data_IF_379246930301
#
_entry.id   IF_379246930301
#
_cell.length_a   1.000
_cell.length_b   1.000
_cell.length_c   1.000
_cell.angle_alpha   90.00
_cell.angle_beta   90.00
_cell.angle_gamma   90.00
#
_symmetry.space_group_name_H-M   'P 1'
#
loop_
_entity.id
_entity.type
_entity.pdbx_description
1 polymer ?
#
# COMPACT_ATOMS: atom_id res chain seq x y z
N UNK A 1 -23.96 -15.85 17.97
CA UNK A 1 -24.87 -15.84 18.74
C UNK A 1 -25.54 -13.90 18.90
N UNK A 2 -24.73 -12.68 18.61
CA UNK A 2 -25.63 -11.48 18.03
C UNK A 2 -26.36 -11.65 16.80
N UNK A 3 -24.82 -11.61 15.91
CA UNK A 3 -25.54 -11.61 14.33
C UNK A 3 -26.31 -12.77 13.91
N UNK A 4 -25.95 -14.35 14.89
CA UNK A 4 -27.17 -15.13 14.43
C UNK A 4 -28.85 -14.83 14.55
N UNK A 5 -29.04 -13.98 15.90
CA UNK A 5 -30.02 -13.25 16.61
C UNK A 5 -31.07 -11.88 15.28
N UNK A 6 -29.87 -11.43 14.68
CA UNK A 6 -30.09 -10.34 13.83
C UNK A 6 -30.64 -10.69 12.43
N UNK A 7 -30.96 -12.01 12.24
CA UNK A 7 -31.19 -12.67 10.65
C UNK A 7 -30.13 -11.85 9.66
N UNK A 8 -29.09 -11.74 9.71
CA UNK A 8 -27.78 -11.13 8.61
C UNK A 8 -28.51 -11.79 7.51
N UNK A 9 -29.20 -12.69 7.12
CA UNK A 9 -29.71 -13.35 5.45
C UNK A 9 -30.64 -12.42 5.24
N UNK A 10 -31.57 -12.27 6.34
CA UNK A 10 -33.01 -11.54 6.11
C UNK A 10 -33.19 -9.76 6.39
N UNK A 11 -32.01 -9.69 6.97
CA UNK A 11 -31.69 -8.25 7.83
C UNK A 11 -32.38 -7.20 6.19
N UNK A 12 -33.06 -6.15 6.89
CA UNK A 12 -33.98 -4.89 6.24
C UNK A 12 -32.76 -4.16 7.10
N UNK A 13 -31.87 -4.09 8.52
CA UNK A 13 -31.47 -3.02 9.21
C UNK A 13 -29.61 -3.09 8.78
N UNK A 14 -29.56 -1.70 8.93
CA UNK A 14 -28.20 -0.93 8.38
C UNK A 14 -27.18 -1.97 9.25
N UNK A 15 -27.81 -1.51 10.39
CA UNK A 15 -26.61 -1.72 12.08
C UNK A 15 -26.36 -3.23 12.22
N UNK A 16 -26.83 -4.03 11.55
CA UNK A 16 -26.97 -5.60 11.41
C UNK A 16 -25.95 -5.69 10.75
N UNK A 17 -25.72 -5.29 9.39
CA UNK A 17 -24.87 -5.31 8.41
C UNK A 17 -23.50 -4.49 8.92
N UNK A 18 -23.36 -3.33 9.59
CA UNK A 18 -22.49 -2.62 9.75
C UNK A 18 -21.65 -3.71 11.47
N UNK A 19 -22.16 -4.02 11.69
CA UNK A 19 -21.98 -5.11 13.12
C UNK A 19 -21.60 -6.16 12.34
N UNK A 20 -21.58 -6.91 11.45
CA UNK A 20 -21.05 -7.77 10.44
C UNK A 20 -19.71 -7.69 9.73
N UNK A 21 -19.41 -6.30 9.33
CA UNK A 21 -18.56 -5.73 8.21
C UNK A 21 -17.67 -5.45 9.46
N UNK A 22 -17.74 -4.95 10.52
CA UNK A 22 -16.58 -4.53 11.76
C UNK A 22 -16.16 -5.84 12.14
N UNK A 23 -17.08 -7.28 12.53
CA UNK A 23 -16.54 -8.42 12.55
C UNK A 23 -15.46 -8.75 11.71
N UNK A 24 -15.81 -8.62 10.19
CA UNK A 24 -14.89 -9.08 8.73
C UNK A 24 -13.27 -8.72 9.03
N UNK A 25 -13.93 -7.06 9.47
CA UNK A 25 -12.48 -5.94 9.52
C UNK A 25 -11.57 -6.77 10.64
N UNK A 26 -12.15 -7.06 11.68
CA UNK A 26 -11.27 -7.76 13.09
C UNK A 26 -10.78 -8.98 12.54
N UNK A 27 -11.84 -9.71 12.14
CA UNK A 27 -11.55 -11.26 11.88
C UNK A 27 -10.31 -11.39 10.71
N UNK A 28 -9.93 -10.54 9.51
CA UNK A 28 -9.20 -10.41 8.89
C UNK A 28 -7.85 -9.95 9.61
N UNK A 29 -7.59 -9.29 10.03
CA UNK A 29 -6.39 -9.01 11.05
C UNK A 29 -5.62 -10.03 12.05
N UNK A 30 -6.64 -11.55 12.02
CA UNK A 30 -6.07 -12.53 13.29
C UNK A 30 -6.17 -13.98 12.07
N UNK A 31 -7.04 -13.84 11.55
CA UNK A 31 -7.58 -15.19 10.65
C UNK A 31 -6.97 -14.87 9.40
N UNK A 32 -5.65 -15.96 8.86
CA UNK A 32 -5.31 -15.61 7.35
C UNK A 32 -5.85 -16.84 6.61
N UNK A 33 -6.59 -17.73 6.90
CA UNK A 33 -8.16 -18.32 6.39
C UNK A 33 -8.45 -17.77 5.36
N UNK A 34 -9.69 -18.60 4.12
CA UNK A 34 -10.53 -18.03 3.46
C UNK A 34 -11.68 -17.76 3.73
N UNK A 35 -11.96 -17.80 5.27
CA UNK A 35 -13.29 -17.29 5.88
C UNK A 35 -13.37 -16.06 5.52
N UNK A 36 -13.08 -15.16 5.96
CA UNK A 36 -13.29 -13.66 5.48
C UNK A 36 -13.77 -13.41 4.07
N UNK A 37 -13.13 -13.87 3.12
CA UNK A 37 -12.87 -13.86 1.64
C UNK A 37 -14.78 -14.61 1.65
N UNK A 38 -15.27 -15.58 1.48
CA UNK A 38 -16.20 -16.44 1.79
C UNK A 38 -18.09 -15.61 2.70
N UNK A 39 -17.14 -14.86 3.82
CA UNK A 39 -18.32 -14.35 4.27
C UNK A 39 -18.78 -12.92 3.74
N UNK A 40 -17.22 -12.46 3.43
CA UNK A 40 -17.22 -10.92 2.79
C UNK A 40 -18.30 -11.11 1.37
N UNK A 41 -18.14 -12.09 0.88
CA UNK A 41 -19.77 -12.24 -0.50
C UNK A 41 -21.04 -12.59 -0.21
N UNK A 42 -21.72 -12.52 1.23
CA UNK A 42 -22.28 -12.81 1.90
C UNK A 42 -22.81 -10.85 2.36
N UNK A 43 -21.85 -10.57 3.52
CA UNK A 43 -22.04 -8.68 2.91
C UNK A 43 -21.88 -8.15 2.09
N UNK A 44 -21.48 -8.47 0.91
CA UNK A 44 -22.03 -7.73 -0.81
C UNK A 44 -23.13 -7.93 -0.84
N UNK A 45 -23.78 -9.24 -0.73
CA UNK A 45 -25.19 -9.70 -0.89
C UNK A 45 -26.87 -8.71 -0.16
N UNK A 46 -25.87 -8.54 1.02
CA UNK A 46 -26.64 -7.85 1.99
C UNK A 46 -26.87 -5.93 1.88
N UNK A 47 -25.11 -5.84 1.50
CA UNK A 47 -25.56 -4.48 0.81
C UNK A 47 -26.14 -4.13 -0.58
N UNK A 48 -26.37 -4.60 -1.58
CA UNK A 48 -26.80 -4.96 -2.26
C UNK A 48 -28.66 -5.30 -1.82
N UNK A 49 -29.18 -5.82 -1.25
CA UNK A 49 -30.32 -5.81 -1.12
C UNK A 49 -30.56 -4.47 -0.40
N UNK A 50 -29.99 -3.77 0.18
CA UNK A 50 -30.25 -2.65 0.89
C UNK A 50 -29.60 -1.44 0.07
N UNK A 51 -29.68 -1.53 -0.77
CA UNK A 51 -29.15 -0.57 -2.12
C UNK A 51 -27.91 0.29 -1.56
N UNK A 52 -27.20 -0.10 -1.08
CA UNK A 52 -25.85 0.46 -0.80
C UNK A 52 -25.07 0.67 -1.63
N UNK A 53 -25.02 -0.15 -2.83
CA UNK A 53 -24.19 0.61 -4.10
C UNK A 53 -25.03 1.71 -4.84
N UNK A 54 -26.23 2.02 -4.49
CA UNK A 54 -27.20 2.93 -5.33
C UNK A 54 -26.85 4.53 -4.46
N UNK A 55 -26.37 5.36 -5.52
CA UNK A 55 -26.15 6.82 -4.91
C UNK A 55 -27.07 7.73 -3.87
N UNK A 56 -28.21 7.17 -4.48
CA UNK A 56 -29.72 8.36 -3.69
C UNK A 56 -30.05 7.15 -3.79
N UNK A 57 -31.23 6.55 -2.80
CA UNK A 57 -32.58 6.45 -2.61
C UNK A 57 -33.42 6.91 -3.12
N UNK A 58 -33.97 8.23 -2.02
CA UNK A 58 -34.83 9.26 -2.59
C UNK A 58 -34.44 10.93 -1.74
N UNK A 59 -35.15 11.52 -3.00
CA UNK A 59 -34.16 13.07 -2.63
C UNK A 59 -34.80 13.24 -1.20
N UNK A 60 -35.33 12.56 -0.66
CA UNK A 60 -35.81 12.72 0.95
C UNK A 60 -34.56 12.35 1.66
N UNK A 61 -33.68 11.55 1.41
CA UNK A 61 -32.76 11.15 2.32
C UNK A 61 -31.96 12.06 2.84
N UNK A 62 -31.95 12.05 4.36
CA UNK A 62 -30.99 12.96 4.96
C UNK A 62 -29.41 12.43 4.56
N UNK A 63 -28.71 13.93 5.00
CA UNK A 63 -27.17 13.88 4.53
C UNK A 63 -26.81 12.81 5.26
N UNK A 64 -26.99 12.73 6.52
CA UNK A 64 -26.33 11.68 7.56
C UNK A 64 -26.35 10.11 7.48
N UNK A 65 -28.14 9.95 6.99
CA UNK A 65 -28.16 8.14 6.16
C UNK A 65 -27.22 8.39 4.51
N UNK A 66 -27.19 9.17 4.09
CA UNK A 66 -26.49 9.15 2.59
C UNK A 66 -24.78 9.07 3.10
N UNK A 67 -24.49 9.62 4.04
CA UNK A 67 -22.67 9.59 4.39
C UNK A 67 -22.51 7.62 5.00
N UNK A 68 -23.72 7.35 5.99
CA UNK A 68 -23.33 6.31 6.76
C UNK A 68 -23.56 4.96 5.74
N UNK A 69 -24.67 5.31 4.67
CA UNK A 69 -24.57 4.39 3.20
C UNK A 69 -23.01 4.14 2.66
N UNK A 70 -22.79 5.34 2.17
CA UNK A 70 -21.45 5.58 1.34
C UNK A 70 -20.61 5.20 1.84
N UNK A 71 -20.27 5.47 3.02
CA UNK A 71 -18.82 4.72 4.34
C UNK A 71 -18.74 2.78 4.36
N UNK A 72 -20.31 2.86 4.47
CA UNK A 72 -20.13 1.37 4.65
C UNK A 72 -20.33 0.89 3.09
N UNK A 73 -20.70 0.93 2.51
CA UNK A 73 -20.52 0.48 0.90
C UNK A 73 -19.29 0.31 0.70
N UNK A 74 -18.41 1.85 0.47
CA UNK A 74 -16.90 1.96 0.21
C UNK A 74 -16.27 1.10 1.31
N UNK A 75 -16.21 0.90 2.64
CA UNK A 75 -15.79 -0.15 3.31
C UNK A 75 -15.93 -1.65 2.39
N UNK A 76 -16.94 -2.29 2.26
CA UNK A 76 -17.42 -3.35 2.14
C UNK A 76 -16.17 -3.32 0.60
N UNK A 77 -16.39 -2.30 -0.47
CA UNK A 77 -15.39 -2.75 -1.87
C UNK A 77 -13.90 -2.27 -1.17
N UNK A 78 -13.84 -1.77 0.24
CA UNK A 78 -12.26 -1.49 0.14
C UNK A 78 -11.71 -3.87 0.43
N UNK A 79 -12.42 -3.71 1.56
CA UNK A 79 -12.26 -5.63 2.05
C UNK A 79 -12.51 -6.08 0.88
N UNK A 80 -13.05 -5.91 -0.23
CA UNK A 80 -13.26 -6.84 -1.18
C UNK A 80 -12.33 -6.92 -2.32
N UNK A 81 -11.00 -5.44 -2.55
CA UNK A 81 -10.18 -5.53 -3.14
C UNK A 81 -9.03 -6.28 -2.42
N UNK A 82 -9.33 -5.82 -1.10
CA UNK A 82 -7.90 -6.20 -0.13
C UNK A 82 -8.21 -7.91 -0.02
N UNK A 83 -9.42 -8.79 0.11
CA UNK A 83 -9.29 -9.90 -0.08
C UNK A 83 -9.00 -10.78 -0.96
N UNK A 84 -8.87 -10.31 -2.53
CA UNK A 84 -8.47 -10.75 -3.61
C UNK A 84 -6.92 -10.54 -4.23
N UNK A 85 -6.41 -10.60 -3.08
CA UNK A 85 -4.51 -10.47 -3.45
C UNK A 85 -3.91 -11.57 -3.62
N UNK A 86 -4.76 -12.83 -3.21
CA UNK A 86 -4.35 -14.07 -4.20
C UNK A 86 -4.01 -14.20 -5.45
N UNK A 87 -3.07 -15.27 -6.24
CA UNK A 87 -3.40 -15.41 -7.80
C UNK A 87 -4.63 -15.26 -8.20
N UNK A 88 -5.61 -16.11 -7.81
CA UNK A 88 -6.90 -16.70 -8.53
C UNK A 88 -7.75 -15.76 -8.09
N UNK A 89 -7.84 -15.14 -7.27
CA UNK A 89 -8.78 -14.31 -6.66
C UNK A 89 -9.25 -12.89 -7.63
N UNK A 90 -10.55 -12.49 -7.84
CA UNK A 90 -11.30 -11.21 -8.51
C UNK A 90 -12.07 -10.91 -7.03
N UNK A 91 -11.95 -9.11 -7.05
CA UNK A 91 -13.21 -8.54 -6.64
C UNK A 91 -14.42 -8.71 -6.84
N UNK A 92 -14.93 -9.11 -6.09
CA UNK A 92 -16.77 -10.15 -6.46
C UNK A 92 -17.04 -8.33 -7.25
N UNK A 93 -17.11 -7.08 -6.68
CA UNK A 93 -17.33 -5.95 -6.79
C UNK A 93 -17.06 -5.39 -7.88
N UNK A 94 -18.39 -4.93 -9.26
CA UNK A 94 -17.47 -4.62 -10.60
C UNK A 94 -17.33 -3.31 -10.14
N UNK A 95 -16.28 -2.71 -11.00
CA UNK A 95 -16.14 -1.51 -10.99
C UNK A 95 -16.86 -0.10 -11.36
N UNK A 96 -18.29 -0.92 -12.27
CA UNK A 96 -19.23 0.33 -12.00
C UNK A 96 -20.39 0.18 -11.04
N UNK A 97 -19.70 -0.41 -9.81
CA UNK A 97 -20.98 -0.52 -8.88
C UNK A 97 -20.08 0.29 -7.49
N UNK A 98 -18.90 0.70 -7.79
CA UNK A 98 -18.32 1.95 -7.03
C UNK A 98 -18.97 3.18 -7.51
N UNK A 99 -19.64 3.85 -6.39
CA UNK A 99 -20.44 4.86 -6.61
C UNK A 99 -19.62 5.84 -7.13
N UNK A 100 -20.32 6.73 -8.15
CA UNK A 100 -19.54 7.63 -9.03
C UNK A 100 -18.68 9.00 -7.49
N UNK A 101 -19.28 8.68 -6.67
CA UNK A 101 -18.87 10.56 -5.82
C UNK A 101 -18.30 9.51 -4.54
N UNK A 102 -17.32 9.77 -3.55
CA UNK A 102 -16.65 9.79 -2.65
C UNK A 102 -17.76 10.32 -1.15
N UNK A 103 -17.21 9.53 -0.31
CA UNK A 103 -17.77 10.31 1.53
C UNK A 103 -17.57 11.84 1.12
N UNK A 104 -18.27 12.78 2.03
CA UNK A 104 -17.83 13.82 2.10
C UNK A 104 -16.42 14.17 2.84
N UNK A 105 -15.37 14.91 2.70
CA UNK A 105 -14.52 15.24 3.68
C UNK A 105 -14.82 15.80 4.86
N UNK A 106 -15.51 15.29 6.21
CA UNK A 106 -16.03 16.25 7.01
C UNK A 106 -15.75 15.05 8.23
N UNK A 107 -15.73 16.35 9.75
CA UNK A 107 -15.58 15.38 10.74
C UNK A 107 -16.89 14.86 10.96
N UNK A 108 -16.40 13.72 12.29
CA UNK A 108 -17.78 12.87 12.38
C UNK A 108 -18.57 13.63 13.50
N UNK A 109 -17.90 14.89 14.10
CA UNK A 109 -18.59 15.79 15.08
C UNK A 109 -19.63 16.90 14.37
N UNK A 110 -19.47 16.79 12.88
CA UNK A 110 -19.95 18.00 11.84
C UNK A 110 -21.40 17.72 11.84
N UNK A 111 -21.69 16.58 12.18
CA UNK A 111 -23.71 16.00 11.61
C UNK A 111 -23.70 14.98 12.41
N UNK A 112 -25.46 14.73 12.61
CA UNK A 112 -25.64 13.45 13.70
C UNK A 112 -27.07 13.10 12.78
N UNK A 113 -27.83 12.41 13.53
CA UNK A 113 -29.03 11.87 12.89
C UNK A 113 -30.09 12.99 12.84
N UNK A 114 -29.94 14.37 13.31
CA UNK A 114 -31.12 14.98 13.86
C UNK A 114 -30.30 16.11 12.46
N UNK A 115 -29.32 15.77 12.08
CA UNK A 115 -28.97 17.16 10.92
C UNK A 115 -29.56 17.46 9.61
N UNK A 116 -29.73 18.64 9.54
CA UNK A 116 -31.03 19.21 8.47
C UNK A 116 -29.86 19.90 7.51
N UNK A 117 -29.49 20.01 6.11
CA UNK A 117 -28.84 20.54 5.35
C UNK A 117 -27.72 19.72 4.78
N UNK A 118 -26.68 20.41 3.87
CA UNK A 118 -25.24 20.13 3.48
C UNK A 118 -24.29 20.69 3.89
N UNK A 119 -23.61 19.98 4.06
CA UNK A 119 -22.03 20.01 4.21
C UNK A 119 -20.74 20.16 3.20
N UNK A 120 -19.62 21.13 3.01
CA UNK A 120 -19.20 21.31 2.48
C UNK A 120 -17.90 20.71 2.76
N UNK A 121 -17.38 19.90 1.43
CA UNK A 121 -15.51 19.29 1.87
C UNK A 121 -15.16 20.47 2.30
N UNK A 122 -14.23 19.76 3.20
CA UNK A 122 -13.01 20.47 4.12
C UNK A 122 -11.63 20.29 3.23
N UNK A 123 -10.76 21.48 2.80
CA UNK A 123 -9.19 21.19 2.44
C UNK A 123 -8.62 20.88 3.23
N UNK A 124 -8.68 20.67 4.34
CA UNK A 124 -7.78 20.01 5.82
C UNK A 124 -8.11 18.45 6.13
N UNK A 125 -7.10 18.20 7.08
CA UNK A 125 -7.28 16.40 7.40
C UNK A 125 -8.88 16.45 8.52
N UNK A 126 -9.25 15.38 8.47
CA UNK A 126 -10.49 15.52 8.97
C UNK A 126 -10.79 13.40 9.40
N UNK A 127 -11.91 13.26 10.14
CA UNK A 127 -11.67 12.00 10.53
C UNK A 127 -11.93 11.07 9.63
N UNK A 128 -12.80 11.16 8.52
CA UNK A 128 -12.78 10.14 7.17
C UNK A 128 -11.48 10.25 6.42
N UNK A 129 -10.77 11.14 6.40
CA UNK A 129 -9.46 11.51 5.72
C UNK A 129 -8.56 10.26 5.16
N UNK A 130 -8.18 9.06 6.22
CA UNK A 130 -7.63 7.55 5.71
C UNK A 130 -8.65 6.89 5.04
N UNK A 131 -10.19 7.08 5.58
CA UNK A 131 -10.89 6.21 4.34
C UNK A 131 -11.09 6.94 3.12
N UNK A 132 -11.22 8.11 3.00
CA UNK A 132 -10.82 8.81 1.53
C UNK A 132 -9.69 7.91 1.17
N UNK A 133 -8.49 7.87 1.64
CA UNK A 133 -7.58 7.57 1.21
C UNK A 133 -7.69 6.22 0.26
N UNK A 134 -7.85 5.39 1.38
CA UNK A 134 -8.13 3.90 1.09
C UNK A 134 -9.54 3.50 -0.03
N UNK A 135 -10.09 4.43 0.39
CA UNK A 135 -11.22 4.43 -1.03
C UNK A 135 -10.97 4.91 -2.69
N UNK A 136 -10.28 5.78 -2.76
CA UNK A 136 -9.05 5.86 -3.74
C UNK A 136 -8.50 4.54 -4.03
N UNK A 137 -8.07 4.45 -3.23
CA UNK A 137 -6.78 2.85 -3.51
C UNK A 137 -7.29 2.02 -4.03
N UNK A 138 -8.61 1.75 -3.15
CA UNK A 138 -9.57 0.63 -3.99
C UNK A 138 -10.13 0.83 -5.33
N UNK A 139 -10.42 2.15 -6.17
CA UNK A 139 -10.83 2.34 -7.09
C UNK A 139 -9.60 2.36 -8.14
N UNK A 140 -8.66 2.68 -7.32
CA UNK A 140 -7.43 2.82 -8.15
C UNK A 140 -7.49 1.11 -8.41
N UNK A 141 -7.02 0.49 -7.59
CA UNK A 141 -6.48 -1.12 -7.18
C UNK A 141 -7.53 -1.81 -8.14
N UNK A 142 -9.08 -1.64 -8.51
CA UNK A 142 -9.84 -2.15 -9.31
C UNK A 142 -9.79 -1.95 -10.80
N UNK A 143 -9.23 -0.35 -11.17
CA UNK A 143 -8.97 -0.62 -12.67
C UNK A 143 -8.02 -1.05 -12.85
N UNK A 144 -7.35 -0.90 -12.47
CA UNK A 144 -5.45 -2.09 -12.55
C UNK A 144 -5.92 -3.22 -12.85
N UNK A 145 -6.85 -3.60 -12.36
CA UNK A 145 -6.98 -4.97 -12.30
C UNK A 145 -7.69 -5.86 -13.50
N UNK A 146 -8.50 -4.69 -13.90
CA UNK A 146 -9.00 -4.65 -15.64
C UNK A 146 -7.80 -4.34 -16.76
N UNK A 147 -7.17 -3.71 -16.54
CA UNK A 147 -6.11 -3.32 -17.27
C UNK A 147 -5.03 -4.51 -17.82
N UNK A 148 -4.83 -5.09 -18.70
CA UNK A 148 -3.33 -6.16 -19.27
C UNK A 148 -2.44 -5.27 -18.82
N UNK A 149 -1.26 -6.46 -18.31
CA UNK A 149 -0.12 -5.79 -17.71
C UNK A 149 0.59 -5.25 -19.11
N UNK A 150 0.27 -5.33 -19.63
CA UNK A 150 0.93 -4.91 -21.10
C UNK A 150 1.31 -3.41 -21.70
N UNK A 151 -0.29 -3.04 -20.82
CA UNK A 151 -1.07 -1.70 -21.09
C UNK A 151 -0.28 -0.65 -20.03
N UNK A 152 1.08 -0.44 -20.59
CA UNK A 152 1.97 0.40 -19.59
C UNK A 152 1.69 1.83 -19.12
N UNK A 153 1.33 2.56 -20.52
CA UNK A 153 0.78 4.06 -20.50
C UNK A 153 -0.52 4.34 -19.82
N UNK A 154 -0.89 3.08 -20.15
CA UNK A 154 -3.01 2.87 -19.68
C UNK A 154 -2.39 2.64 -17.93
N UNK A 155 -1.82 2.18 -17.29
CA UNK A 155 -1.63 1.89 -16.02
C UNK A 155 -1.14 2.74 -15.10
N UNK A 156 -0.30 3.86 -16.31
CA UNK A 156 0.62 4.77 -16.06
C UNK A 156 -0.29 5.77 -15.95
N UNK A 157 -1.47 6.26 -16.19
CA UNK A 157 -2.63 7.65 -16.60
C UNK A 157 -3.64 7.11 -15.37
N UNK A 158 -4.12 5.90 -14.85
CA UNK A 158 -4.57 5.29 -13.59
C UNK A 158 -3.85 5.90 -12.55
N UNK A 159 -2.51 5.52 -12.38
CA UNK A 159 -1.80 5.82 -11.18
C UNK A 159 -1.94 7.15 -11.16
N UNK A 160 -1.36 8.15 -11.93
CA UNK A 160 -1.66 9.58 -12.11
C UNK A 160 -2.62 10.05 -11.86
N UNK A 161 -3.87 9.84 -12.11
CA UNK A 161 -5.23 10.10 -11.60
C UNK A 161 -5.35 10.06 -10.29
N UNK A 162 -4.89 8.81 -10.05
CA UNK A 162 -5.06 8.49 -8.37
C UNK A 162 -4.64 9.30 -7.36
N UNK A 163 -2.59 9.76 -7.90
CA UNK A 163 -1.94 10.68 -7.42
C UNK A 163 -2.79 12.61 -7.22
N UNK A 164 -3.15 12.39 -8.31
CA UNK A 164 -3.80 13.59 -8.45
C UNK A 164 -4.98 13.90 -7.24
N UNK A 165 -5.87 12.87 -7.68
CA UNK A 165 -7.21 12.49 -6.77
C UNK A 165 -7.01 13.06 -5.29
N UNK A 166 -5.33 11.96 -5.05
CA UNK A 166 -5.70 12.82 -3.68
C UNK A 166 -4.29 13.24 -3.68
N UNK A 167 -3.75 13.88 -4.24
CA UNK A 167 -2.93 14.75 -3.93
C UNK A 167 -3.86 16.48 -2.95
N UNK A 168 -5.11 16.91 -2.58
CA UNK A 168 -5.21 17.55 -1.46
C UNK A 168 -5.01 16.84 -0.59
N UNK A 169 -4.51 15.59 0.10
CA UNK A 169 -3.58 15.43 0.97
C UNK A 169 -2.12 14.59 0.69
N UNK A 170 -1.66 15.76 0.87
CA UNK A 170 -0.12 15.67 0.46
C UNK A 170 1.17 15.30 1.02
N UNK A 171 0.00 14.22 1.93
CA UNK A 171 1.07 13.23 2.92
C UNK A 171 1.19 11.91 2.66
N UNK A 172 0.03 11.06 1.74
CA UNK A 172 0.29 10.05 1.49
C UNK A 172 0.46 8.83 0.47
N UNK A 173 1.03 9.61 -0.88
CA UNK A 173 1.03 9.47 -2.13
C UNK A 173 2.16 8.66 -2.29
N UNK A 174 2.44 7.43 -2.11
CA UNK A 174 3.11 6.52 -2.60
C UNK A 174 3.39 5.02 -2.30
N UNK A 175 3.26 4.49 -0.66
CA UNK A 175 4.10 3.63 0.13
C UNK A 175 2.88 2.21 -0.50
N UNK A 176 1.88 2.38 -0.95
CA UNK A 176 0.83 1.49 -1.21
C UNK A 176 0.54 0.63 -2.32
N UNK A 177 1.23 1.41 -3.71
CA UNK A 177 1.05 1.11 -4.37
C UNK A 177 1.64 -0.38 -5.39
N UNK A 178 3.04 -0.46 -4.55
CA UNK A 178 3.87 -1.65 -5.03
C UNK A 178 2.75 -3.28 -4.46
N UNK A 179 2.24 -3.05 -3.11
CA UNK A 179 1.43 -4.31 -3.05
C UNK A 179 0.27 -4.43 -4.19
N UNK A 180 0.02 -4.06 -5.00
CA UNK A 180 -0.93 -4.04 -6.34
C UNK A 180 0.26 -4.66 -7.21
N UNK A 181 1.55 -4.71 -7.13
CA UNK A 181 1.80 -5.13 -7.90
C UNK A 181 1.95 -6.76 -8.12
N UNK A 182 2.23 -7.79 -8.64
CA UNK A 182 2.23 -8.78 -8.86
C UNK A 182 3.78 -9.12 -9.37
N UNK A 183 4.42 -9.86 -8.98
CA UNK A 183 5.85 -10.28 -9.46
C UNK A 183 5.41 -11.27 -10.84
N UNK A 184 6.40 -10.45 -11.84
CA UNK A 184 6.61 -11.63 -13.42
C UNK A 184 7.55 -11.81 -13.05
N UNK A 185 7.43 -13.21 -13.52
CA UNK A 185 9.25 -13.82 -13.85
C UNK A 185 9.46 -13.63 -15.36
N UNK A 186 8.73 -12.90 -15.99
CA UNK A 186 8.75 -14.03 -17.72
C UNK A 186 9.45 -12.87 -18.59
N UNK A 187 9.43 -11.25 -17.92
CA UNK A 187 9.65 -10.35 -19.22
C UNK A 187 10.89 -9.14 -18.72
N UNK A 188 12.26 -9.75 -18.85
CA UNK A 188 13.35 -8.84 -18.66
C UNK A 188 14.12 -8.20 -20.02
N UNK A 189 13.51 -8.42 -20.98
CA UNK A 189 14.04 -8.41 -22.45
C UNK A 189 13.27 -7.32 -23.18
N UNK A 190 12.47 -6.25 -22.93
CA UNK A 190 12.05 -5.47 -24.18
C UNK A 190 11.75 -4.29 -24.46
N UNK A 191 11.84 -3.38 -23.28
CA UNK A 191 11.88 -1.63 -23.12
C UNK A 191 13.21 -1.00 -21.99
N UNK A 192 14.22 -1.10 -22.86
CA UNK A 192 15.40 -0.34 -23.07
C UNK A 192 15.40 1.41 -23.77
N UNK A 193 14.73 2.07 -23.26
CA UNK A 193 14.75 3.69 -24.14
C UNK A 193 13.64 4.32 -23.00
N UNK A 194 13.92 5.13 -21.61
CA UNK A 194 13.49 6.08 -21.00
C UNK A 194 12.61 5.81 -19.83
N UNK A 195 13.08 4.59 -18.81
CA UNK A 195 12.84 4.05 -17.96
C UNK A 195 13.35 4.56 -16.61
N UNK A 196 13.06 5.37 -16.02
CA UNK A 196 13.65 6.06 -14.62
C UNK A 196 14.52 4.73 -13.94
N UNK A 197 16.10 4.67 -13.24
CA UNK A 197 16.38 3.28 -12.93
C UNK A 197 15.94 3.21 -11.33
N UNK A 198 15.51 1.55 -11.70
CA UNK A 198 14.73 0.96 -10.36
C UNK A 198 15.11 1.50 -9.18
N UNK A 199 16.62 1.91 -9.01
CA UNK A 199 16.89 2.63 -8.10
C UNK A 199 16.20 3.90 -7.74
N UNK A 200 15.77 4.97 -8.20
CA UNK A 200 14.95 5.98 -8.73
C UNK A 200 13.69 5.51 -8.41
N UNK A 201 13.26 4.76 -8.52
CA UNK A 201 11.94 4.49 -8.62
C UNK A 201 11.69 3.57 -6.82
N UNK A 202 12.34 3.11 -6.70
CA UNK A 202 12.55 2.79 -5.19
C UNK A 202 13.06 3.73 -4.32
N UNK A 203 13.68 4.73 -4.57
CA UNK A 203 14.10 6.08 -3.64
C UNK A 203 12.54 7.05 -3.75
N UNK A 204 11.86 7.23 -4.80
CA UNK A 204 10.70 7.86 -4.83
C UNK A 204 9.46 7.57 -4.07
N UNK A 205 9.52 6.19 -3.79
CA UNK A 205 8.36 5.83 -2.72
C UNK A 205 8.75 5.53 -1.56
N UNK A 206 10.29 5.59 -1.54
CA UNK A 206 11.06 5.71 0.67
C UNK A 206 11.15 7.47 0.64
N UNK A 207 11.52 7.62 0.10
CA UNK A 207 11.17 9.23 0.04
C UNK A 207 9.77 9.94 0.93
N UNK A 208 8.79 9.15 0.15
CA UNK A 208 7.69 9.27 1.42
C UNK A 208 7.87 9.12 2.72
N UNK A 209 8.37 7.76 3.37
CA UNK A 209 8.05 7.67 4.65
C UNK A 209 8.78 8.41 5.57
N UNK A 210 9.98 9.16 5.47
CA UNK A 210 10.38 10.30 6.43
C UNK A 210 9.51 11.52 5.93
N UNK A 211 8.99 11.82 4.88
CA UNK A 211 7.88 12.86 4.55
C UNK A 211 6.57 12.39 5.29
N UNK A 212 6.29 12.04 5.86
CA UNK A 212 4.99 11.60 6.41
C UNK A 212 5.11 11.46 7.97
N UNK A 213 6.53 10.53 8.03
CA UNK A 213 6.56 10.62 9.72
C UNK A 213 7.37 11.99 10.27
N UNK A 214 7.86 12.82 9.77
CA UNK A 214 8.40 14.19 9.72
C UNK A 214 6.87 15.40 10.33
N UNK A 215 5.86 14.92 8.93
CA UNK A 215 4.72 16.28 9.88
C UNK A 215 3.62 15.94 10.46
N UNK A 216 2.91 16.62 11.24
CA UNK A 216 2.00 16.64 12.55
C UNK A 216 0.67 15.72 11.79
N UNK A 217 0.18 16.47 11.06
CA UNK A 217 -0.46 16.18 10.26
C UNK A 217 -0.90 14.76 9.51
N UNK A 218 0.30 13.94 9.81
CA UNK A 218 0.75 12.52 8.89
C UNK A 218 0.46 11.42 10.59
N UNK A 219 0.70 12.00 11.61
CA UNK A 219 0.59 11.23 13.27
C UNK A 219 -0.77 10.24 13.15
N UNK A 220 -1.81 10.86 12.67
CA UNK A 220 -2.78 9.67 12.91
C UNK A 220 -2.42 8.33 12.03
N UNK A 221 -1.79 8.59 10.75
CA UNK A 221 -1.71 7.68 9.91
C UNK A 221 -0.29 6.60 10.02
N UNK A 222 0.62 6.93 10.72
CA UNK A 222 2.10 6.71 10.69
C UNK A 222 1.79 5.24 10.73
N UNK A 223 0.73 4.12 11.62
CA UNK A 223 0.69 3.58 11.70
C UNK A 223 0.41 2.05 10.46
N UNK A 224 -0.36 2.79 9.49
CA UNK A 224 -0.42 2.59 8.15
C UNK A 224 0.75 2.40 7.27
N UNK A 225 1.48 3.46 6.95
CA UNK A 225 2.15 3.92 6.03
C UNK A 225 3.63 3.59 6.84
N UNK A 226 3.94 1.96 6.99
CA UNK A 226 5.30 1.78 7.44
C UNK A 226 6.39 1.35 6.67
N UNK A 227 7.51 1.36 6.63
CA UNK A 227 8.47 1.11 5.43
C UNK A 227 8.48 -0.64 5.57
N UNK A 228 7.98 -0.79 4.24
CA UNK A 228 7.90 -2.55 4.14
C UNK A 228 9.37 -2.87 3.68
N UNK A 229 9.70 -3.49 4.31
CA UNK A 229 11.03 -4.14 4.03
C UNK A 229 11.31 -4.87 3.20
N UNK A 230 10.50 -5.71 1.63
CA UNK A 230 10.65 -5.68 0.69
C UNK A 230 11.22 -4.51 -0.05
N UNK A 231 10.38 -3.27 -0.29
CA UNK A 231 11.04 -1.99 -0.40
C UNK A 231 12.73 -1.89 -0.32
N UNK A 232 12.76 -2.13 1.21
CA UNK A 232 14.20 -1.29 1.57
C UNK A 232 15.02 -2.55 0.85
N UNK A 233 14.63 -3.81 0.97
CA UNK A 233 15.49 -4.63 0.48
C UNK A 233 15.81 -4.14 -0.94
N UNK A 234 15.11 -4.14 -1.88
CA UNK A 234 14.98 -3.86 -3.33
C UNK A 234 15.56 -3.05 -3.58
N UNK A 235 15.59 -1.19 -2.68
CA UNK A 235 16.37 -0.54 -2.42
C UNK A 235 17.82 -0.81 -2.71
N UNK A 236 18.18 -1.59 -1.27
CA UNK A 236 19.41 -2.20 -0.82
C UNK A 236 20.06 -2.63 -2.02
N UNK A 237 19.48 -3.85 -2.70
CA UNK A 237 19.84 -4.36 -3.79
C UNK A 237 20.12 -3.62 -5.27
N UNK A 238 19.35 -2.73 -5.60
CA UNK A 238 19.56 -1.63 -6.69
C UNK A 238 20.89 -0.99 -6.49
N UNK A 239 21.11 -0.51 -5.15
CA UNK A 239 22.92 0.21 -4.59
C UNK A 239 24.12 -0.86 -5.23
N UNK A 240 23.59 -2.41 -5.47
CA UNK A 240 24.84 -3.17 -6.04
C UNK A 240 24.89 -3.31 -7.09
N UNK A 241 23.55 -2.68 -8.05
CA UNK A 241 23.59 -3.14 -9.37
C UNK A 241 24.13 -1.48 -9.98
N UNK A 242 23.75 -0.15 -9.34
CA UNK A 242 23.68 1.06 -9.77
C UNK A 242 25.09 1.14 -9.80
N UNK A 243 25.55 2.27 -11.12
CA UNK A 243 27.32 3.21 -10.93
C UNK A 243 26.92 4.19 -10.86
N UNK A 244 26.40 4.89 -11.14
CA UNK A 244 25.96 6.23 -11.07
C UNK A 244 26.57 6.66 -9.50
N UNK A 245 27.40 7.13 -9.20
CA UNK A 245 27.91 7.69 -7.89
C UNK A 245 27.53 9.07 -6.98
N UNK A 246 26.42 9.98 -8.75
CA UNK A 246 25.90 11.07 -7.89
C UNK A 246 24.51 10.47 -7.84
N UNK A 247 23.44 9.60 -8.07
CA UNK A 247 22.46 8.91 -7.39
C UNK A 247 22.65 8.26 -6.33
N UNK A 248 23.94 7.28 -5.84
CA UNK A 248 24.20 6.25 -5.18
C UNK A 248 24.31 7.47 -3.73
N UNK A 249 25.45 8.60 -4.05
CA UNK A 249 25.72 10.16 -2.91
C UNK A 249 23.83 10.65 -2.28
N UNK A 250 22.67 10.27 -3.22
CA UNK A 250 21.69 10.95 -3.11
C UNK A 250 20.68 9.60 -2.28
N UNK A 251 20.77 8.36 -2.42
CA UNK A 251 20.60 7.29 -1.88
C UNK A 251 20.74 6.77 -1.07
N UNK A 252 21.73 6.55 -0.81
CA UNK A 252 21.83 6.24 0.82
C UNK A 252 22.05 6.63 2.01
N UNK A 253 21.98 8.28 2.40
CA UNK A 253 21.42 8.45 3.49
C UNK A 253 19.61 7.99 4.02
N UNK A 254 18.83 8.44 2.73
CA UNK A 254 17.74 8.04 2.75
C UNK A 254 17.29 6.42 2.90
N UNK A 255 18.29 5.30 2.22
CA UNK A 255 17.76 4.57 3.06
C UNK A 255 18.69 3.67 4.33
N UNK A 256 19.89 4.64 4.86
CA UNK A 256 19.88 3.88 6.21
C UNK A 256 18.74 4.62 7.08
N UNK A 257 18.42 5.82 6.61
CA UNK A 257 16.86 6.65 7.85
C UNK A 257 16.22 5.80 7.70
N UNK A 258 15.47 4.53 6.05
CA UNK A 258 14.54 4.09 6.47
C UNK A 258 15.05 2.47 6.96
N UNK A 259 15.87 2.47 6.80
CA UNK A 259 16.66 0.76 7.35
C UNK A 259 16.07 0.83 9.22
N UNK A 260 16.85 2.27 9.72
CA UNK A 260 16.61 3.10 11.13
C UNK A 260 15.51 2.76 11.62
N UNK A 261 14.96 3.78 11.24
CA UNK A 261 13.37 3.50 11.09
C UNK A 261 12.72 2.46 11.41
N UNK A 262 13.13 1.40 10.32
CA UNK A 262 12.47 0.51 10.41
C UNK A 262 12.26 -0.49 11.53
N UNK A 263 13.73 -0.58 11.85
CA UNK A 263 14.32 -1.09 12.98
C UNK A 263 13.57 -0.31 14.30
N UNK A 264 13.84 0.37 14.65
CA UNK A 264 12.88 0.73 15.87
C UNK A 264 11.26 0.42 15.84
N UNK A 265 10.62 0.87 14.35
CA UNK A 265 9.51 0.89 14.99
C UNK A 265 8.78 -0.86 14.60
N UNK A 266 8.90 -1.37 13.84
CA UNK A 266 8.48 -2.99 13.42
C UNK A 266 8.67 -3.56 14.82
N UNK A 267 7.71 -4.52 15.02
CA UNK A 267 7.44 -5.90 16.04
C UNK A 267 6.91 -7.08 15.72
N UNK A 268 7.13 -7.94 16.07
CA UNK A 268 6.31 -8.89 15.87
C UNK A 268 7.38 -10.66 15.08
N UNK A 269 6.62 -11.20 15.10
CA UNK A 269 7.14 -12.60 14.38
C UNK A 269 7.95 -12.20 13.61
N UNK A 270 9.46 -13.18 13.31
CA UNK A 270 10.10 -12.77 11.89
C UNK A 270 10.70 -11.74 11.46
N UNK A 271 10.38 -10.69 12.88
CA UNK A 271 11.02 -9.20 12.82
C UNK A 271 12.31 -9.22 13.13
N UNK A 272 12.85 -9.95 13.80
CA UNK A 272 14.39 -10.19 14.19
C UNK A 272 14.93 -10.58 13.28
N UNK A 273 14.69 -12.00 12.51
CA UNK A 273 15.19 -11.80 10.89
C UNK A 273 14.90 -11.01 9.76
N UNK A 274 14.35 -10.49 9.57
CA UNK A 274 14.25 -9.36 8.77
C UNK A 274 15.24 -8.46 9.22
N UNK A 275 15.34 -7.63 10.17
CA UNK A 275 15.97 -6.88 10.72
C UNK A 275 17.34 -7.18 10.70
N UNK A 276 18.02 -8.32 10.80
CA UNK A 276 19.00 -9.03 10.79
C UNK A 276 19.54 -9.07 9.40
N UNK A 277 18.82 -9.43 8.71
CA UNK A 277 19.00 -9.32 7.07
C UNK A 277 19.25 -8.13 6.44
N UNK A 278 18.31 -6.96 6.32
CA UNK A 278 18.23 -5.82 6.47
C UNK A 278 19.86 -4.97 6.60
N UNK A 279 20.23 -5.72 7.99
CA UNK A 279 21.39 -4.68 8.83
C UNK A 279 22.31 -5.71 8.04
N UNK A 280 22.71 -6.76 7.24
CA UNK A 280 23.77 -7.55 6.80
C UNK A 280 23.78 -7.04 5.33
N UNK A 281 23.19 -6.65 4.80
CA UNK A 281 22.73 -6.24 2.92
C UNK A 281 23.17 -4.96 3.44
N UNK A 282 22.75 -3.75 4.69
CA UNK A 282 22.96 -2.96 4.32
C UNK A 282 24.60 -2.91 4.57
N UNK A 283 25.34 -3.27 5.14
CA UNK A 283 26.57 -3.34 5.50
C UNK A 283 27.42 -3.78 4.52
N UNK A 284 27.15 -5.08 3.59
CA UNK A 284 27.62 -4.81 2.57
C UNK A 284 27.62 -3.68 1.47
N UNK A 285 26.19 -3.64 1.22
CA UNK A 285 25.93 -2.46 0.49
C UNK A 285 27.07 -1.40 0.57
N UNK A 286 26.81 -0.88 1.59
CA UNK A 286 27.65 -0.16 2.34
C UNK A 286 29.54 0.01 1.99
N UNK A 287 30.37 -1.05 2.04
CA UNK A 287 31.80 -1.05 1.59
C UNK A 287 31.91 -0.63 0.02
N UNK A 288 30.49 -1.34 -0.76
CA UNK A 288 30.35 -0.74 -2.29
C UNK A 288 30.16 0.58 -2.54
N UNK A 289 28.98 0.87 -1.97
CA UNK A 289 28.80 2.58 -2.07
C UNK A 289 29.90 3.42 -1.87
N UNK A 290 30.63 3.11 -0.70
CA UNK A 290 31.53 4.14 -0.15
C UNK A 290 32.93 4.07 -1.22
N UNK A 291 33.29 2.78 -2.03
CA UNK A 291 34.07 2.72 -2.84
C UNK A 291 34.06 3.01 -4.58
N UNK A 292 32.70 3.27 -4.78
CA UNK A 292 32.05 4.21 -5.84
C UNK A 292 32.00 5.46 -5.71
N UNK A 293 31.57 5.88 -4.34
CA UNK A 293 31.70 7.57 -4.38
C UNK A 293 32.84 7.90 -4.49
N UNK A 294 34.32 7.22 -3.44
CA UNK A 294 35.08 7.28 -3.43
C UNK A 294 35.83 7.36 -4.93
N UNK A 295 36.12 6.30 -5.76
CA UNK A 295 36.43 6.74 -7.04
C UNK A 295 36.03 7.61 -7.89
N UNK A 296 34.59 8.46 -7.94
CA UNK A 296 33.94 9.27 -8.53
C UNK A 296 34.75 10.66 -8.30
N UNK A 297 35.06 10.62 -6.60
CA UNK A 297 35.78 11.90 -6.45
C UNK A 297 36.71 12.14 -6.29
N UNK A 298 37.62 10.93 -6.87
CA UNK A 298 39.25 10.82 -7.01
C UNK A 298 39.44 11.23 -8.89
N UNK A 299 38.32 10.47 -9.53
CA UNK A 299 38.23 11.32 -10.98
C UNK A 299 37.96 12.54 -11.31
N UNK A 300 37.18 12.49 -10.42
CA UNK A 300 36.77 14.84 -10.58
C UNK A 300 37.96 15.58 -10.61
N UNK A 301 38.89 14.56 -9.71
CA UNK A 301 40.43 14.99 -9.93
C UNK A 301 41.57 14.99 -10.24
N UNK A 302 41.34 13.80 -11.20
CA UNK A 302 41.96 13.58 -12.16
C UNK A 302 41.35 13.14 -13.70
N UNK A 303 41.83 13.90 -14.33
CA UNK A 303 41.32 13.74 -16.40
C UNK A 303 41.79 12.34 -16.68
N UNK A 304 40.92 11.64 -16.63
CA UNK A 304 41.19 10.22 -17.96
C UNK A 304 41.82 9.30 -16.97
N UNK A 305 40.42 8.06 -17.52
CA UNK A 305 40.63 6.59 -17.85
C UNK A 305 39.05 5.95 -17.86
N UNK A 306 38.49 5.70 -19.18
CA UNK A 306 38.11 4.63 -18.88
C UNK A 306 38.92 3.02 -18.34
N UNK A 307 37.69 2.59 -17.21
CA UNK A 307 38.29 1.31 -16.60
C UNK A 307 37.23 0.74 -16.81
N UNK A 308 37.30 -0.17 -17.98
CA UNK A 308 36.41 -1.29 -18.62
C UNK A 308 36.74 -2.47 -17.18
N UNK A 309 35.92 -2.65 -16.22
CA UNK A 309 35.90 -3.80 -15.12
C UNK A 309 35.09 -4.25 -14.68
N UNK A 310 34.04 -5.23 -16.10
CA UNK A 310 33.10 -6.02 -15.70
C UNK A 310 34.20 -7.39 -14.97
N UNK A 311 35.35 -7.82 -14.84
CA UNK A 311 35.47 -8.68 -14.55
C UNK A 311 35.91 -9.36 -13.54
N UNK A 312 35.65 -8.65 -12.28
CA UNK A 312 35.97 -9.13 -10.91
C UNK A 312 34.33 -8.94 -9.82
N UNK A 313 33.15 -9.06 -10.35
CA UNK A 313 32.38 -9.36 -9.66
C UNK A 313 32.63 -10.51 -8.58
N UNK A 314 32.97 -9.92 -7.20
CA UNK A 314 33.37 -10.81 -6.32
C UNK A 314 31.91 -12.07 -6.31
N UNK A 315 32.49 -12.80 -6.27
CA UNK A 315 31.53 -14.32 -6.67
C UNK A 315 30.38 -14.22 -5.36
N UNK A 316 28.81 -13.44 -6.33
CA UNK A 316 27.44 -13.38 -6.18
C UNK A 316 26.93 -14.73 -5.31
N UNK A 317 27.33 -15.79 -4.81
CA UNK A 317 26.59 -16.07 -3.46
C UNK A 317 27.45 -15.67 -2.73
N UNK A 318 26.21 -14.72 -2.33
CA UNK A 318 25.76 -13.98 -0.36
C UNK A 318 24.81 -14.94 0.33
N UNK A 319 24.95 -16.01 0.07
CA UNK A 319 24.27 -17.28 0.23
C UNK A 319 22.74 -16.31 0.52
N UNK A 320 22.37 -16.14 -0.91
CA UNK A 320 21.16 -15.63 -0.82
C UNK A 320 20.46 -17.04 -0.66
N UNK A 321 20.67 -18.36 -1.67
CA UNK A 321 20.40 -19.63 -1.28
C UNK A 321 20.22 -20.29 0.23
N UNK A 322 21.16 -20.05 0.90
CA UNK A 322 20.95 -20.48 2.70
C UNK A 322 20.03 -18.88 2.99
N UNK A 323 19.81 -17.83 2.79
CA UNK A 323 19.02 -17.09 3.44
C UNK A 323 17.25 -17.28 2.94
N UNK A 324 17.54 -17.64 1.56
CA UNK A 324 16.13 -18.30 0.98
C UNK A 324 15.79 -20.04 1.22
N UNK A 325 16.70 -20.51 1.28
CA UNK A 325 16.30 -21.67 1.62
C UNK A 325 15.79 -22.45 3.37
N UNK A 326 16.01 -21.10 4.34
CA UNK A 326 15.24 -21.37 5.55
C UNK A 326 13.62 -20.56 5.16
N UNK A 327 13.31 -20.13 3.83
CA UNK A 327 12.24 -19.89 3.60
C UNK A 327 11.50 -20.48 2.25
N UNK A 328 10.59 -21.30 2.41
CA UNK A 328 9.78 -21.87 1.80
C UNK A 328 9.13 -20.50 1.20
N UNK A 329 9.43 -20.68 -0.19
CA UNK A 329 8.12 -19.29 -1.35
C UNK A 329 7.25 -19.41 -0.90
N UNK A 330 6.59 -20.59 -0.61
CA UNK A 330 5.10 -20.89 -0.16
C UNK A 330 4.13 -20.76 0.49
N UNK A 331 5.26 -19.94 1.88
CA UNK A 331 4.58 -19.10 2.68
C UNK A 331 3.82 -17.78 2.51
N UNK A 332 4.44 -17.17 1.54
CA UNK A 332 3.82 -15.88 1.50
C UNK A 332 2.36 -15.60 0.84
N UNK A 333 1.83 -15.90 1.81
CA UNK A 333 0.11 -15.19 1.49
C UNK A 333 0.09 -13.64 1.59
N UNK A 334 -0.19 -13.27 0.40
CA UNK A 334 -0.40 -11.70 0.24
C UNK A 334 -0.58 -10.85 1.24
N UNK A 335 -1.06 -11.46 2.11
CA UNK A 335 -1.56 -10.85 3.86
C UNK A 335 -0.67 -10.47 4.83
N UNK A 336 0.97 -10.62 4.42
CA UNK A 336 1.29 -11.04 5.75
C UNK A 336 2.67 -9.66 4.73
N UNK A 337 2.37 -9.16 3.82
CA UNK A 337 2.95 -8.05 3.43
C UNK A 337 2.85 -6.66 3.85
N UNK A 338 1.07 -6.74 4.59
CA UNK A 338 1.05 -5.66 4.99
C UNK A 338 0.61 -6.60 6.92
N UNK A 339 1.07 -5.90 7.70
CA UNK A 339 0.99 -6.01 9.04
C UNK A 339 -0.27 -4.57 9.49
N UNK A 340 -1.31 -5.06 8.87
CA UNK A 340 -2.52 -4.13 9.69
C UNK A 340 -2.84 -4.28 11.02
N UNK A 341 -2.01 -4.61 11.66
CA UNK A 341 -2.52 -4.78 13.23
C UNK A 341 -1.74 -3.79 14.30
N UNK A 342 -0.93 -2.82 13.56
CA UNK A 342 -0.76 -1.65 14.13
C UNK A 342 -0.36 -1.81 15.63
N UNK A 343 0.54 -2.62 15.91
CA UNK A 343 0.36 -3.28 17.48
C UNK A 343 2.01 -2.33 18.20
N UNK A 344 0.94 -1.00 18.38
CA UNK A 344 1.90 -0.51 19.38
C UNK A 344 0.61 -0.20 20.09
N UNK A 345 0.49 -0.79 21.67
CA UNK A 345 -0.19 -1.12 22.74
C UNK A 345 -1.14 0.72 22.95
N UNK A 346 -2.85 -0.19 22.93
CA UNK A 346 -3.76 0.63 23.54
C UNK A 346 -3.03 1.52 24.81
#
# INVERSE_FOLDING_TARGET
>A
MALERGDLMRTTDMMVLQAFVLYLVATRAHDKSRAVWTLLATAVRVAQALNLHVESLSPTETFFNQQMRKRLWFTICLLDVQTCFDPDSRPLIPLEMTQPTLPLNVNDSDFDPSFVGDLSERDDVTDVTFALFTYNLQICGRRLYYIPRGEHLARENILKSFKDSVLPLNLISSTQLHVFRRPDHDHQQQQQQQQPSLLELCLENLENIPRIHGDDRGEGFRWYIQPQWPQILLAIKECFVTIDAALLKRAWPLIEDVVGHYEKTHRGPNTRSRKLMLRKSLEKARRRVDSIIQSAADDDHNNIAYVNGVEDLPDMDLGWDELFNDFSFGEFSYGDCIDWTGSNNF
#
